data_IF_964732765545
#
_entry.id   IF_964732765545
#
_cell.length_a   1.000
_cell.length_b   1.000
_cell.length_c   1.000
_cell.angle_alpha   90.00
_cell.angle_beta   90.00
_cell.angle_gamma   90.00
#
_symmetry.space_group_name_H-M   'P 1'
#
loop_
_entity.id
_entity.type
_entity.pdbx_description
1 polymer ?
#
# COMPACT_ATOMS: atom_id res chain seq x y z
N UNK A 1 11.25 -31.92 39.76
CA UNK A 1 11.18 -30.76 39.72
C UNK A 1 12.10 -30.04 39.19
N UNK A 2 12.08 -29.85 38.15
CA UNK A 2 13.24 -29.30 36.78
C UNK A 2 12.45 -28.71 35.37
N UNK A 3 12.55 -27.35 35.54
CA UNK A 3 11.64 -26.11 35.10
C UNK A 3 12.56 -26.40 33.81
N UNK A 4 11.98 -25.98 32.96
CA UNK A 4 12.07 -25.43 31.34
C UNK A 4 11.46 -25.23 30.86
N UNK A 5 11.57 -23.41 31.29
CA UNK A 5 11.02 -21.97 30.50
C UNK A 5 12.09 -22.22 29.69
N UNK A 6 12.17 -21.96 28.10
CA UNK A 6 12.80 -21.62 27.10
C UNK A 6 11.44 -20.35 26.20
N UNK A 7 11.96 -19.28 26.43
CA UNK A 7 11.59 -18.40 25.31
C UNK A 7 10.47 -18.54 23.89
N UNK A 8 9.48 -18.08 24.17
CA UNK A 8 8.77 -17.49 23.30
C UNK A 8 8.98 -16.33 22.70
N UNK A 9 10.11 -15.88 22.81
CA UNK A 9 10.42 -14.71 22.19
C UNK A 9 11.33 -14.22 20.90
N UNK A 10 10.65 -14.51 19.59
CA UNK A 10 11.22 -14.22 18.40
C UNK A 10 10.08 -14.04 17.23
N UNK A 11 9.24 -13.46 17.56
CA UNK A 11 7.57 -12.86 16.49
C UNK A 11 7.75 -11.59 15.90
N UNK A 12 8.80 -10.83 16.97
CA UNK A 12 8.27 -9.45 16.64
C UNK A 12 9.03 -8.60 15.68
N UNK A 13 10.41 -9.54 15.06
CA UNK A 13 10.97 -9.15 14.13
C UNK A 13 10.48 -8.31 12.56
N UNK A 14 9.72 -9.62 12.02
CA UNK A 14 9.32 -9.34 10.70
C UNK A 14 8.09 -7.92 10.82
N UNK A 15 7.27 -7.68 11.53
CA UNK A 15 6.46 -6.51 11.58
C UNK A 15 7.05 -5.01 11.00
N UNK A 16 8.04 -4.89 11.80
CA UNK A 16 8.60 -3.51 11.37
C UNK A 16 9.10 -3.59 10.17
N UNK A 17 9.70 -4.56 9.49
CA UNK A 17 10.39 -4.47 7.93
C UNK A 17 8.99 -4.03 7.40
N UNK A 18 8.24 -4.66 7.06
CA UNK A 18 6.81 -3.95 6.16
C UNK A 18 6.34 -2.60 6.02
N UNK A 19 6.15 -2.32 7.32
CA UNK A 19 5.93 -0.80 7.78
C UNK A 19 6.48 0.42 6.96
N UNK A 20 8.11 0.04 6.61
CA UNK A 20 8.92 0.58 6.27
C UNK A 20 8.72 1.02 4.38
N UNK A 21 9.12 -0.24 3.58
CA UNK A 21 8.49 -0.56 2.59
C UNK A 21 7.09 0.46 2.24
N UNK A 22 6.17 -0.12 2.67
CA UNK A 22 4.70 0.23 2.72
C UNK A 22 5.09 1.83 2.41
N UNK A 23 5.41 2.55 3.39
CA UNK A 23 5.84 4.32 3.05
C UNK A 23 6.23 4.79 1.64
N UNK A 24 7.09 4.28 1.52
CA UNK A 24 7.67 4.30 0.17
C UNK A 24 6.65 4.19 -1.30
N UNK A 25 6.29 2.88 -1.18
CA UNK A 25 5.06 2.88 -2.23
C UNK A 25 3.38 3.95 -2.10
N UNK A 26 3.49 4.11 -0.58
CA UNK A 26 2.51 4.70 -0.46
C UNK A 26 2.75 6.48 -1.04
N UNK A 27 3.89 6.72 -1.01
CA UNK A 27 4.71 7.87 -1.31
C UNK A 27 4.50 8.03 -3.02
N UNK A 28 4.65 6.96 -2.96
CA UNK A 28 4.63 7.22 -4.77
C UNK A 28 3.49 6.96 -6.10
N UNK A 29 2.67 5.88 -4.77
CA UNK A 29 1.14 5.40 -5.79
C UNK A 29 0.56 7.02 -5.35
N UNK A 30 0.43 7.91 -4.28
CA UNK A 30 -0.19 9.00 -4.16
C UNK A 30 0.13 9.96 -4.82
N UNK A 31 1.72 10.15 -5.37
CA UNK A 31 2.28 11.34 -6.23
C UNK A 31 1.94 10.84 -7.86
N UNK A 32 1.87 9.95 -8.13
CA UNK A 32 1.47 9.32 -9.54
C UNK A 32 0.01 9.79 -9.51
N UNK A 33 -1.06 9.37 -8.74
CA UNK A 33 -2.52 10.23 -8.71
C UNK A 33 -2.66 11.41 -8.85
N UNK A 34 -1.91 12.60 -8.40
CA UNK A 34 -1.74 13.87 -8.04
C UNK A 34 -1.10 14.17 -9.42
N UNK A 35 -0.34 13.67 -10.17
CA UNK A 35 0.48 14.13 -11.44
C UNK A 35 -0.44 13.37 -12.62
N UNK A 36 -1.40 12.29 -11.75
CA UNK A 36 -2.56 12.20 -13.31
C UNK A 36 -3.62 13.08 -12.86
N UNK A 37 -3.57 14.09 -12.52
CA UNK A 37 -4.58 15.18 -11.94
C UNK A 37 -6.10 14.17 -11.19
N UNK A 38 -5.75 12.85 -10.59
CA UNK A 38 -6.77 11.72 -9.75
C UNK A 38 -5.98 12.11 -8.18
N UNK A 39 -7.31 13.07 -7.70
CA UNK A 39 -7.72 13.31 -6.42
C UNK A 39 -8.50 12.25 -5.57
N UNK A 40 -7.54 11.32 -5.54
CA UNK A 40 -7.71 9.90 -4.74
C UNK A 40 -6.77 10.15 -3.25
N UNK A 41 -7.14 9.81 -2.16
CA UNK A 41 -6.28 9.88 -1.24
C UNK A 41 -5.99 8.11 -0.89
N UNK A 42 -4.79 7.59 -0.75
CA UNK A 42 -4.64 6.28 -0.99
C UNK A 42 -5.06 5.83 0.86
N UNK A 43 -5.69 5.38 1.43
CA UNK A 43 -5.56 5.07 2.87
C UNK A 43 -4.34 4.35 3.20
N UNK A 44 -3.97 4.72 4.84
CA UNK A 44 -2.20 4.27 5.00
C UNK A 44 -2.86 2.99 5.52
N UNK A 45 -3.75 2.50 5.46
CA UNK A 45 -4.09 0.70 5.52
C UNK A 45 -3.62 0.02 4.29
N UNK A 46 -3.75 0.89 3.11
CA UNK A 46 -3.90 0.03 1.95
C UNK A 46 -2.17 -0.72 1.44
N UNK A 47 -2.62 -1.73 1.39
CA UNK A 47 -1.74 -3.28 1.17
C UNK A 47 -0.74 -2.74 0.44
N UNK A 48 0.88 -3.49 0.43
CA UNK A 48 1.66 -2.94 -0.52
C UNK A 48 1.29 -3.67 -2.21
N UNK A 49 0.07 -4.39 -1.86
CA UNK A 49 -0.25 -4.50 -3.08
C UNK A 49 -0.79 -3.84 -3.86
N UNK A 50 -1.94 -3.36 -3.23
CA UNK A 50 -2.98 -2.21 -3.44
C UNK A 50 -2.20 -1.17 -3.67
N UNK A 51 -1.05 -1.16 -3.53
CA UNK A 51 -0.35 0.38 -3.61
C UNK A 51 0.59 -0.02 -4.71
N UNK A 52 1.26 -1.18 -5.07
CA UNK A 52 2.03 -1.60 -5.99
C UNK A 52 0.92 -1.70 -7.71
N UNK A 53 -0.37 -2.18 -7.04
CA UNK A 53 -1.75 -1.73 -8.36
C UNK A 53 -1.57 -0.83 -8.70
N UNK A 54 -2.02 0.63 -8.07
CA UNK A 54 -2.45 1.80 -8.35
C UNK A 54 -0.85 2.34 -8.69
N UNK A 55 0.44 2.40 -8.19
CA UNK A 55 1.25 2.67 -9.27
C UNK A 55 1.47 2.09 -10.33
N UNK A 56 1.26 1.11 -11.02
CA UNK A 56 0.95 -0.10 -12.02
C UNK A 56 -0.51 0.46 -13.21
N UNK A 57 -1.42 1.02 -12.63
CA UNK A 57 -2.87 1.64 -12.80
C UNK A 57 -2.08 3.33 -13.65
N UNK A 58 -1.53 3.80 -12.72
CA UNK A 58 -1.09 5.25 -12.88
C UNK A 58 -0.53 5.43 -14.61
N UNK A 59 0.55 4.46 -14.79
CA UNK A 59 1.32 4.47 -15.68
C UNK A 59 0.56 4.19 -16.90
N UNK A 60 -0.37 3.43 -16.42
CA UNK A 60 -0.97 3.35 -17.60
C UNK A 60 -2.02 3.49 -17.58
N UNK A 61 -2.54 4.51 -17.73
CA UNK A 61 -3.83 5.34 -17.91
C UNK A 61 -4.07 6.49 -17.55
N UNK A 62 -2.02 7.37 -17.41
CA UNK A 62 -1.39 8.58 -17.53
C UNK A 62 -2.30 9.21 -18.63
N UNK A 63 -3.01 10.40 -17.84
CA UNK A 63 -4.08 11.16 -19.26
C UNK A 63 -5.57 10.77 -19.17
N UNK A 64 -5.70 9.63 -18.53
CA UNK A 64 -7.27 9.51 -18.38
C UNK A 64 -8.13 8.99 -17.10
N UNK A 65 -8.11 10.27 -15.98
CA UNK A 65 -7.98 10.44 -14.89
C UNK A 65 -9.53 10.28 -14.24
N UNK A 66 -10.76 9.76 -15.06
CA UNK A 66 -11.57 9.23 -14.46
C UNK A 66 -11.96 7.88 -14.83
N UNK A 67 -10.53 7.01 -15.72
CA UNK A 67 -10.78 5.88 -15.39
C UNK A 67 -9.63 5.41 -14.29
N UNK A 68 -8.55 5.96 -14.06
CA UNK A 68 -7.91 6.08 -13.38
C UNK A 68 -8.47 5.91 -11.51
N UNK A 69 -9.39 7.02 -11.09
CA UNK A 69 -9.89 7.30 -10.18
C UNK A 69 -10.93 5.94 -10.19
N UNK A 70 -11.65 5.28 -10.66
CA UNK A 70 -12.73 4.31 -10.61
C UNK A 70 -11.74 3.09 -10.51
N UNK A 71 -10.70 2.32 -11.30
CA UNK A 71 -9.89 1.57 -10.84
C UNK A 71 -9.17 1.64 -9.62
N UNK A 72 -8.29 2.32 -9.20
CA UNK A 72 -8.16 3.09 -7.78
C UNK A 72 -9.23 2.47 -6.35
N UNK A 73 -10.37 3.15 -6.75
CA UNK A 73 -11.15 2.95 -5.69
C UNK A 73 -11.52 1.88 -5.90
N UNK A 74 -11.76 0.78 -6.74
CA UNK A 74 -11.92 -0.18 -6.79
C UNK A 74 -10.68 -0.94 -5.92
N UNK A 75 -9.94 -1.17 -6.56
CA UNK A 75 -8.49 -1.69 -6.09
C UNK A 75 -8.19 -1.48 -4.30
N UNK A 76 -8.89 -0.59 -3.94
CA UNK A 76 -9.23 0.44 -2.35
C UNK A 76 -10.28 -0.26 -1.57
N UNK A 77 -11.38 -1.00 -2.55
CA UNK A 77 -12.53 -1.66 -2.16
C UNK A 77 -13.58 -0.23 -1.79
N UNK A 78 -12.99 0.90 -2.22
CA UNK A 78 -14.03 2.18 -2.25
C UNK A 78 -15.72 2.31 -2.47
N UNK A 79 -16.07 1.12 -3.42
CA UNK A 79 -17.43 1.00 -4.20
C UNK A 79 -18.64 1.04 -3.31
#
# INVERSE_FOLDING_TARGET
MFTRLISAAAISGLLAMSAFAQGGLHAQAQGELESAGVNVEIPADATEEQLGQIIALSGQHEGNPSQLEMEVKKVLGME
#
